data_IF_337649102731
#
_entry.id   IF_337649102731
#
_cell.length_a   1.000
_cell.length_b   1.000
_cell.length_c   1.000
_cell.angle_alpha   90.00
_cell.angle_beta   90.00
_cell.angle_gamma   90.00
#
_symmetry.space_group_name_H-M   'P 1'
#
loop_
_entity.id
_entity.type
_entity.pdbx_description
1 polymer ?
#
# COMPACT_ATOMS: atom_id res chain seq x y z
N UNK A 1 -21.95 -43.12 82.94
CA UNK A 1 -22.51 -44.30 81.57
C UNK A 1 -23.15 -42.87 80.57
N UNK A 2 -23.78 -41.78 80.97
CA UNK A 2 -24.89 -41.02 80.90
C UNK A 2 -23.76 -39.79 79.87
N UNK A 3 -22.49 -39.27 80.81
CA UNK A 3 -21.69 -38.75 79.60
C UNK A 3 -21.33 -38.83 78.32
N UNK A 4 -20.85 -40.17 78.76
CA UNK A 4 -20.38 -40.88 77.70
C UNK A 4 -21.32 -40.73 76.16
N UNK A 5 -22.47 -41.24 76.74
CA UNK A 5 -23.39 -41.40 75.55
C UNK A 5 -23.54 -40.03 74.96
N UNK A 6 -23.34 -38.69 75.14
CA UNK A 6 -23.92 -37.61 75.25
C UNK A 6 -22.73 -36.73 74.29
N UNK A 7 -21.83 -37.19 74.95
CA UNK A 7 -20.51 -36.91 74.37
C UNK A 7 -20.92 -37.34 72.30
N UNK A 8 -20.80 -38.44 72.88
CA UNK A 8 -21.06 -39.87 71.51
C UNK A 8 -21.93 -38.99 70.30
N UNK A 9 -23.54 -38.72 70.84
CA UNK A 9 -24.43 -38.13 70.91
C UNK A 9 -24.01 -36.49 69.88
N UNK A 10 -23.48 -35.45 70.65
CA UNK A 10 -22.91 -34.59 70.05
C UNK A 10 -21.83 -34.69 68.81
N UNK A 11 -21.06 -35.38 68.97
CA UNK A 11 -19.98 -35.81 67.69
C UNK A 11 -21.03 -36.44 66.29
N UNK A 12 -21.73 -37.43 66.31
CA UNK A 12 -23.05 -37.66 65.82
C UNK A 12 -23.29 -36.62 64.85
N UNK A 13 -23.73 -35.35 65.92
CA UNK A 13 -24.58 -34.20 64.84
C UNK A 13 -23.43 -33.28 64.66
N UNK A 14 -22.35 -33.47 64.79
CA UNK A 14 -20.89 -32.47 64.39
C UNK A 14 -20.81 -33.36 63.10
N UNK A 15 -20.58 -34.41 63.01
CA UNK A 15 -20.29 -35.13 61.67
C UNK A 15 -21.06 -34.79 60.84
N UNK A 16 -22.53 -35.40 61.14
CA UNK A 16 -24.21 -35.11 60.10
C UNK A 16 -23.93 -33.68 59.45
N UNK A 17 -23.83 -32.73 60.54
CA UNK A 17 -23.89 -30.81 60.28
C UNK A 17 -22.52 -30.68 59.10
N UNK A 18 -21.42 -31.61 59.14
CA UNK A 18 -20.35 -31.57 58.06
C UNK A 18 -20.70 -32.19 56.96
N UNK A 19 -20.87 -32.99 56.89
CA UNK A 19 -21.60 -34.02 55.89
C UNK A 19 -22.51 -32.89 54.64
N UNK A 20 -23.38 -32.68 55.45
CA UNK A 20 -24.42 -32.06 54.60
C UNK A 20 -23.75 -30.48 54.31
N UNK A 21 -22.77 -29.64 55.30
CA UNK A 21 -22.05 -28.83 54.51
C UNK A 21 -21.11 -29.11 53.61
N UNK A 22 -20.68 -30.41 53.50
CA UNK A 22 -19.67 -30.31 52.02
C UNK A 22 -20.39 -31.30 51.31
N UNK A 23 -21.38 -32.20 51.25
CA UNK A 23 -22.53 -32.15 50.25
C UNK A 23 -22.93 -30.87 49.32
N UNK A 24 -23.35 -29.76 50.25
CA UNK A 24 -23.50 -28.91 49.44
C UNK A 24 -22.67 -27.80 48.71
N UNK A 25 -21.75 -27.82 49.29
CA UNK A 25 -20.64 -27.17 48.75
C UNK A 25 -19.88 -28.18 47.61
N UNK A 26 -20.04 -29.49 47.28
CA UNK A 26 -20.05 -30.37 46.15
C UNK A 26 -21.11 -30.20 44.95
N UNK A 27 -22.03 -29.57 45.51
CA UNK A 27 -22.97 -29.58 44.48
C UNK A 27 -22.82 -27.85 44.20
N UNK A 28 -22.37 -27.34 44.68
CA UNK A 28 -22.41 -25.90 44.05
C UNK A 28 -21.12 -25.48 43.12
N UNK A 29 -20.21 -25.87 43.52
CA UNK A 29 -18.59 -26.75 42.35
C UNK A 29 -19.30 -27.07 41.27
N UNK A 30 -19.90 -27.87 41.37
CA UNK A 30 -20.11 -28.80 40.10
C UNK A 30 -21.26 -28.11 39.24
N UNK A 31 -22.19 -27.20 39.72
CA UNK A 31 -22.88 -26.14 39.11
C UNK A 31 -21.98 -25.04 38.42
N UNK A 32 -20.94 -24.85 39.23
CA UNK A 32 -20.04 -23.60 38.44
C UNK A 32 -19.23 -24.51 37.67
N UNK A 33 -19.05 -25.38 37.50
CA UNK A 33 -18.24 -26.39 36.78
C UNK A 33 -18.87 -26.35 35.20
N UNK A 34 -19.87 -26.66 35.45
CA UNK A 34 -20.86 -26.65 34.72
C UNK A 34 -21.03 -25.50 33.62
N UNK A 35 -21.37 -24.43 34.55
CA UNK A 35 -21.20 -22.88 33.85
C UNK A 35 -19.61 -22.20 33.07
N UNK A 36 -19.19 -22.58 33.82
CA UNK A 36 -17.68 -22.43 33.07
C UNK A 36 -17.23 -23.18 31.67
N UNK A 37 -17.47 -24.19 31.62
CA UNK A 37 -17.19 -25.69 30.98
C UNK A 37 -18.07 -24.62 29.60
N UNK A 38 -19.78 -24.61 29.79
CA UNK A 38 -20.46 -23.64 28.39
C UNK A 38 -19.45 -22.38 28.90
N UNK A 39 -19.38 -21.56 29.43
CA UNK A 39 -18.61 -20.48 28.89
C UNK A 39 -17.05 -20.69 28.15
N UNK A 40 -16.64 -21.48 28.20
CA UNK A 40 -15.43 -21.91 27.56
C UNK A 40 -15.75 -22.51 26.24
N UNK A 41 -16.82 -22.98 25.69
CA UNK A 41 -17.25 -23.28 24.50
C UNK A 41 -17.63 -21.99 23.89
N UNK A 42 -18.42 -21.29 24.61
CA UNK A 42 -18.73 -19.91 23.89
C UNK A 42 -17.87 -19.40 23.72
N UNK A 43 -16.82 -19.19 24.14
CA UNK A 43 -15.26 -18.19 24.11
C UNK A 43 -15.01 -19.06 22.83
N UNK A 44 -14.46 -19.91 22.61
CA UNK A 44 -13.85 -21.16 21.42
C UNK A 44 -14.91 -21.02 20.40
N UNK A 45 -16.02 -20.73 20.40
CA UNK A 45 -16.73 -20.42 19.48
C UNK A 45 -16.92 -19.25 19.04
N UNK A 46 -16.33 -18.30 19.41
CA UNK A 46 -16.78 -16.70 18.94
C UNK A 46 -14.75 -16.50 18.57
N UNK A 47 -13.83 -17.32 19.52
CA UNK A 47 -12.27 -17.07 19.19
C UNK A 47 -12.57 -17.86 17.48
N UNK A 48 -12.85 -18.96 16.78
CA UNK A 48 -13.24 -19.31 16.05
C UNK A 48 -13.66 -18.21 14.92
N UNK A 49 -14.58 -17.67 14.90
CA UNK A 49 -15.50 -16.84 13.99
C UNK A 49 -14.75 -15.85 13.68
N UNK A 50 -13.77 -15.21 14.81
CA UNK A 50 -13.01 -14.16 14.67
C UNK A 50 -11.94 -14.22 13.57
N UNK A 51 -11.11 -15.78 14.32
CA UNK A 51 -9.66 -15.95 13.30
C UNK A 51 -10.75 -16.30 11.87
N UNK A 52 -11.55 -17.05 11.72
CA UNK A 52 -12.33 -16.97 9.98
C UNK A 52 -12.03 -15.33 9.62
N UNK A 53 -12.86 -14.41 11.05
CA UNK A 53 -13.38 -13.13 9.54
C UNK A 53 -11.88 -12.24 9.27
N UNK A 54 -10.77 -12.63 10.52
CA UNK A 54 -9.52 -12.08 10.29
C UNK A 54 -8.90 -12.83 8.67
N UNK A 55 -8.98 -13.72 8.25
CA UNK A 55 -8.29 -14.70 7.69
C UNK A 55 -9.02 -14.08 6.19
N UNK A 56 -10.16 -13.85 6.31
CA UNK A 56 -11.01 -13.38 5.25
C UNK A 56 -10.81 -12.00 4.66
N UNK A 57 -10.51 -10.88 5.93
CA UNK A 57 -9.94 -9.22 5.35
C UNK A 57 -9.11 -9.26 5.03
N UNK A 58 -8.14 -10.33 5.35
CA UNK A 58 -6.30 -10.45 5.01
C UNK A 58 -6.32 -10.66 3.23
N UNK A 59 -7.50 -11.78 3.06
CA UNK A 59 -7.44 -12.20 1.48
C UNK A 59 -8.11 -11.02 0.47
N UNK A 60 -9.43 -10.56 1.37
CA UNK A 60 -9.82 -9.07 0.48
C UNK A 60 -8.69 -7.88 0.46
N UNK A 61 -8.40 -7.50 1.41
CA UNK A 61 -6.95 -6.32 0.91
C UNK A 61 -6.08 -6.88 0.14
N UNK A 62 -5.75 -8.11 0.50
CA UNK A 62 -4.82 -8.75 -0.52
C UNK A 62 -5.20 -8.43 -1.99
N UNK A 63 -6.77 -9.08 -2.40
CA UNK A 63 -7.32 -8.55 -3.62
C UNK A 63 -7.21 -7.36 -4.24
N UNK A 64 -7.80 -6.64 -3.38
CA UNK A 64 -7.74 -5.04 -3.81
C UNK A 64 -6.28 -4.43 -3.90
N UNK A 65 -5.52 -4.78 -3.11
CA UNK A 65 -3.79 -4.23 -3.11
C UNK A 65 -3.00 -5.09 -4.94
N UNK A 66 -3.90 -6.12 -5.05
CA UNK A 66 -3.21 -6.51 -6.29
C UNK A 66 -3.80 -6.10 -8.01
N UNK A 67 -5.43 -5.09 -7.61
CA UNK A 67 -6.00 -4.67 -8.35
C UNK A 67 -5.06 -3.70 -8.62
N UNK A 68 -5.14 -2.71 -7.54
CA UNK A 68 -4.31 -1.69 -7.86
C UNK A 68 -2.99 -1.76 -8.11
N UNK A 69 -2.09 -2.22 -7.44
CA UNK A 69 -0.56 -2.89 -8.51
C UNK A 69 -0.80 -3.19 -9.81
N UNK A 70 -1.92 -3.76 -10.51
CA UNK A 70 -1.49 -4.34 -11.59
C UNK A 70 -2.11 -3.37 -12.72
N UNK A 71 -2.95 -2.26 -12.03
CA UNK A 71 -3.42 -0.97 -12.91
C UNK A 71 -2.12 0.13 -12.72
N UNK A 72 -1.44 0.65 -11.81
CA UNK A 72 -0.12 1.18 -11.72
C UNK A 72 0.81 0.47 -12.52
N UNK A 73 0.79 -0.93 -12.52
CA UNK A 73 2.24 -1.47 -13.45
C UNK A 73 1.84 -1.00 -15.03
N UNK A 74 0.26 -1.51 -15.30
CA UNK A 74 0.07 -1.08 -16.63
C UNK A 74 0.71 0.15 -17.48
N UNK A 75 -0.24 1.31 -15.98
CA UNK A 75 0.31 2.50 -16.69
C UNK A 75 1.59 2.81 -16.82
N UNK A 76 2.76 2.78 -15.58
CA UNK A 76 3.97 2.62 -15.54
C UNK A 76 4.82 2.08 -17.00
N UNK A 77 4.12 0.29 -16.96
CA UNK A 77 4.77 0.04 -18.23
C UNK A 77 4.44 0.70 -19.99
N UNK A 78 3.50 1.42 -20.03
CA UNK A 78 2.72 1.81 -21.33
C UNK A 78 3.71 3.52 -21.44
N UNK A 79 3.82 4.36 -20.52
CA UNK A 79 4.45 5.26 -19.98
C UNK A 79 6.14 4.96 -20.13
N UNK A 80 6.82 4.12 -19.92
CA UNK A 80 8.47 3.58 -20.31
C UNK A 80 8.60 3.05 -21.38
N UNK A 81 7.60 2.66 -21.76
CA UNK A 81 8.01 1.97 -23.45
C UNK A 81 7.91 2.37 -24.61
N UNK A 82 6.46 3.77 -24.13
CA UNK A 82 6.10 5.12 -25.03
C UNK A 82 7.79 5.85 -24.78
N UNK A 83 8.37 6.38 -23.38
CA UNK A 83 8.91 7.39 -23.54
C UNK A 83 10.56 6.44 -24.58
N UNK A 84 10.94 5.06 -23.40
CA UNK A 84 11.87 4.43 -24.02
C UNK A 84 12.20 3.94 -24.86
N UNK A 85 11.49 3.97 -26.07
CA UNK A 85 11.08 3.25 -27.52
C UNK A 85 12.61 2.26 -27.98
N UNK A 86 14.11 2.87 -27.63
CA UNK A 86 14.95 2.38 -27.73
C UNK A 86 15.70 1.15 -27.23
N UNK A 87 15.05 0.67 -25.74
CA UNK A 87 14.88 -0.02 -24.71
C UNK A 87 13.46 -1.09 -24.37
N UNK A 88 13.59 -2.93 -24.45
CA UNK A 88 13.07 -3.08 -23.99
C UNK A 88 12.74 -3.28 -22.63
N UNK A 89 12.77 -2.13 -22.00
CA UNK A 89 12.12 -1.97 -20.03
C UNK A 89 10.43 -2.12 -19.76
N UNK A 90 10.58 -2.66 -18.89
CA UNK A 90 9.19 -3.65 -18.41
C UNK A 90 9.57 -3.62 -17.09
N UNK A 91 8.36 -2.78 -16.17
CA UNK A 91 8.45 -2.22 -14.17
C UNK A 91 7.72 -3.39 -13.85
N UNK A 92 8.09 -4.13 -12.80
CA UNK A 92 7.48 -5.23 -11.90
C UNK A 92 7.54 -4.70 -10.70
N UNK A 93 6.35 -4.47 -10.08
CA UNK A 93 5.94 -4.59 -8.70
C UNK A 93 6.11 -6.28 -7.91
N UNK A 94 6.97 -6.06 -7.02
CA UNK A 94 6.98 -7.27 -5.63
C UNK A 94 6.17 -6.83 -4.37
N UNK A 95 5.67 -7.41 -3.71
CA UNK A 95 5.13 -7.08 -2.94
C UNK A 95 5.57 -8.44 -1.59
N UNK A 96 6.14 -8.03 -0.38
CA UNK A 96 7.05 -8.61 0.13
C UNK A 96 6.55 -8.32 1.71
N UNK A 97 6.34 -9.08 3.21
CA UNK A 97 6.40 -8.92 4.42
C UNK A 97 7.88 -8.69 4.97
N UNK A 98 7.82 -7.77 5.30
CA UNK A 98 8.84 -7.53 6.06
C UNK A 98 8.16 -6.98 7.37
N UNK A 99 8.94 -7.24 8.79
CA UNK A 99 8.82 -7.21 10.26
C UNK A 99 7.17 -6.83 10.33
N UNK A 100 6.32 -8.01 9.90
CA UNK A 100 4.50 -7.80 9.89
C UNK A 100 4.59 -6.44 8.95
N UNK A 101 5.42 -5.82 8.23
CA UNK A 101 4.67 -4.30 7.49
C UNK A 101 4.95 -5.06 5.88
N UNK A 102 4.03 -4.80 5.37
CA UNK A 102 3.73 -5.17 3.53
C UNK A 102 4.56 -4.13 3.28
N UNK A 103 5.99 -4.37 2.15
CA UNK A 103 6.74 -3.37 1.61
C UNK A 103 6.44 -3.73 0.21
N UNK A 104 6.68 -2.72 -0.44
CA UNK A 104 6.31 -2.57 -1.75
C UNK A 104 7.85 -2.12 -2.63
N UNK A 105 7.92 -3.26 -3.64
CA UNK A 105 9.58 -2.89 -4.08
C UNK A 105 9.39 -2.42 -5.96
N UNK A 106 10.05 -1.66 -6.19
CA UNK A 106 9.87 -1.75 -8.17
C UNK A 106 11.18 -1.82 -8.16
N UNK A 107 10.76 -2.74 -9.47
CA UNK A 107 11.99 -3.46 -10.04
C UNK A 107 11.85 -3.12 -11.70
N UNK A 108 12.93 -2.78 -12.30
CA UNK A 108 13.09 -2.57 -13.66
C UNK A 108 13.54 -3.82 -14.29
N UNK A 109 12.93 -4.24 -15.41
CA UNK A 109 13.24 -5.41 -16.25
C UNK A 109 13.86 -4.95 -17.56
N UNK A 110 14.80 -5.08 -17.93
CA UNK A 110 15.97 -4.72 -19.11
C UNK A 110 15.87 -6.00 -20.05
N UNK A 111 15.24 -6.82 -21.23
CA UNK A 111 15.17 -7.69 -21.87
C UNK A 111 16.51 -7.28 -22.75
N UNK A 112 17.67 -7.92 -22.94
CA UNK A 112 18.54 -7.40 -23.74
C UNK A 112 18.42 -8.69 -25.17
N UNK A 113 19.48 -7.88 -26.03
CA UNK A 113 19.28 -8.59 -27.50
C UNK A 113 19.05 -10.07 -27.72
N UNK A 114 19.55 -10.67 -26.58
CA UNK A 114 20.26 -12.09 -26.87
C UNK A 114 18.58 -12.85 -26.17
N UNK A 115 17.87 -11.79 -25.47
CA UNK A 115 16.81 -12.28 -24.48
C UNK A 115 17.11 -12.58 -23.21
N UNK A 116 18.08 -12.50 -23.28
CA UNK A 116 18.29 -12.61 -21.48
C UNK A 116 17.82 -11.04 -20.88
N UNK A 117 16.76 -11.22 -19.49
CA UNK A 117 16.60 -10.46 -18.65
C UNK A 117 17.29 -10.34 -17.59
N UNK A 118 17.21 -8.66 -17.34
CA UNK A 118 18.38 -8.22 -16.48
C UNK A 118 17.06 -7.50 -15.09
N UNK A 119 17.09 -8.16 -14.09
CA UNK A 119 16.24 -7.10 -13.35
C UNK A 119 17.22 -6.83 -11.95
N UNK A 120 16.64 -4.88 -12.05
CA UNK A 120 17.44 -4.70 -11.13
C UNK A 120 16.34 -3.50 -10.35
N UNK A 121 16.76 -3.20 -9.09
CA UNK A 121 16.10 -2.42 -8.33
C UNK A 121 16.29 -0.66 -8.86
N UNK A 122 15.03 -0.29 -8.39
CA UNK A 122 15.14 1.40 -9.40
C UNK A 122 15.90 2.15 -8.87
N UNK A 123 16.18 1.73 -7.43
CA UNK A 123 17.17 2.81 -6.83
C UNK A 123 18.17 2.68 -7.59
N UNK A 124 18.87 1.49 -8.44
CA UNK A 124 20.08 1.72 -8.91
C UNK A 124 20.01 2.03 -10.27
N UNK A 125 18.83 2.35 -10.59
CA UNK A 125 18.88 3.20 -12.19
C UNK A 125 19.25 4.47 -12.54
N UNK A 126 19.46 4.47 -13.42
CA UNK A 126 19.61 6.19 -14.26
C UNK A 126 18.43 7.41 -13.30
N UNK A 127 18.95 8.25 -13.42
CA UNK A 127 17.87 9.28 -13.18
C UNK A 127 16.86 9.65 -14.00
N UNK A 128 16.68 9.52 -15.30
CA UNK A 128 16.05 9.53 -16.63
C UNK A 128 14.45 8.94 -16.23
N UNK A 129 15.10 7.37 -16.03
CA UNK A 129 13.70 6.62 -15.96
C UNK A 129 13.19 6.71 -14.39
N UNK A 130 13.90 7.10 -13.19
CA UNK A 130 13.37 7.49 -11.90
C UNK A 130 12.51 8.98 -12.29
N UNK A 131 12.94 9.50 -12.75
CA UNK A 131 11.82 10.80 -13.33
C UNK A 131 10.40 10.61 -13.72
N UNK A 132 10.51 9.28 -14.58
CA UNK A 132 9.14 9.21 -15.20
C UNK A 132 8.51 8.27 -14.12
N UNK A 133 9.20 7.30 -13.93
CA UNK A 133 8.50 6.48 -12.67
C UNK A 133 7.76 7.09 -11.81
N UNK A 134 8.52 8.16 -11.36
CA UNK A 134 8.30 9.09 -10.08
C UNK A 134 6.87 9.97 -10.81
N UNK A 135 7.16 10.70 -12.03
CA UNK A 135 5.81 11.72 -12.79
C UNK A 135 4.77 10.50 -12.53
N UNK A 136 4.37 9.87 -13.50
CA UNK A 136 3.40 8.71 -13.58
C UNK A 136 2.78 8.40 -12.19
N UNK A 137 3.61 7.75 -11.37
CA UNK A 137 3.52 7.94 -9.51
C UNK A 137 2.47 8.33 -9.12
N UNK A 138 2.89 9.91 -9.46
CA UNK A 138 1.80 11.31 -9.27
C UNK A 138 0.69 11.44 -10.21
N UNK A 139 0.74 11.31 -11.47
CA UNK A 139 -0.67 11.17 -12.22
C UNK A 139 -0.96 10.10 -11.86
N UNK A 140 -1.03 8.79 -11.40
CA UNK A 140 -1.49 7.89 -10.68
C UNK A 140 -2.41 8.01 -9.82
N UNK A 141 -1.35 9.27 -8.72
CA UNK A 141 -1.94 9.50 -7.17
C UNK A 141 -3.01 10.14 -7.57
N UNK A 142 -2.80 11.39 -8.61
CA UNK A 142 -4.16 12.33 -8.67
C UNK A 142 -5.37 11.99 -9.46
N UNK A 143 -5.24 10.98 -10.46
CA UNK A 143 -6.38 10.10 -10.90
C UNK A 143 -7.08 9.13 -9.51
N UNK A 144 -6.58 8.45 -8.90
CA UNK A 144 -7.06 7.75 -7.70
C UNK A 144 -7.96 8.16 -7.31
N UNK A 145 -7.14 9.59 -6.67
CA UNK A 145 -7.68 10.12 -5.51
C UNK A 145 -8.53 11.42 -6.03
N UNK A 146 -9.26 11.09 -7.55
CA UNK A 146 -10.19 12.13 -7.57
C UNK A 146 -9.46 13.74 -7.99
N UNK A 147 -8.28 14.29 -7.99
CA UNK A 147 -7.55 15.03 -7.38
C UNK A 147 -8.13 15.99 -8.59
N UNK A 148 -7.71 17.61 -8.67
CA UNK A 148 -7.37 18.39 -9.26
C UNK A 148 -6.38 18.16 -10.51
N UNK A 149 -6.39 17.71 -11.57
CA UNK A 149 -5.70 17.37 -12.61
C UNK A 149 -3.87 18.46 -13.00
N UNK A 150 -3.91 18.93 -12.10
CA UNK A 150 -3.11 19.74 -12.42
C UNK A 150 -1.47 19.58 -11.92
N UNK A 151 -0.42 19.89 -12.19
CA UNK A 151 1.06 19.15 -12.05
C UNK A 151 1.89 20.06 -12.20
N UNK A 152 2.80 20.83 -10.94
CA UNK A 152 3.94 21.43 -11.16
C UNK A 152 4.78 20.62 -11.04
N UNK A 153 6.33 21.01 -12.14
CA UNK A 153 7.50 20.18 -12.54
C UNK A 153 8.53 21.50 -12.29
N UNK A 154 9.29 21.29 -11.07
CA UNK A 154 10.20 22.21 -10.91
C UNK A 154 11.70 21.35 -11.50
N UNK A 155 12.10 21.76 -12.69
CA UNK A 155 13.42 21.14 -13.02
C UNK A 155 13.53 19.84 -13.14
N UNK A 156 12.09 19.02 -13.63
CA UNK A 156 11.89 17.57 -12.94
C UNK A 156 11.89 16.54 -14.47
N UNK A 157 12.39 17.14 -15.85
CA UNK A 157 12.86 16.36 -16.56
C UNK A 157 14.22 16.34 -17.41
N UNK A 158 15.01 17.56 -16.68
CA UNK A 158 16.20 18.31 -16.87
C UNK A 158 17.49 16.96 -16.87
N UNK A 159 17.03 15.68 -16.67
CA UNK A 159 17.64 14.25 -16.65
C UNK A 159 17.87 13.45 -17.31
N UNK A 160 16.40 13.79 -18.85
CA UNK A 160 15.91 13.71 -19.29
C UNK A 160 16.84 13.35 -20.92
N UNK A 161 17.68 12.56 -21.31
CA UNK A 161 18.10 12.32 -22.68
C UNK A 161 17.36 12.98 -24.30
N UNK A 162 17.96 13.75 -25.12
CA UNK A 162 17.19 14.66 -26.01
C UNK A 162 16.37 13.88 -26.65
N UNK A 163 16.82 12.83 -26.99
CA UNK A 163 16.32 11.81 -27.90
C UNK A 163 14.92 11.25 -27.56
N UNK A 164 14.79 11.30 -26.36
CA UNK A 164 13.16 11.02 -25.34
C UNK A 164 12.25 12.46 -24.95
N UNK A 165 12.82 13.62 -25.75
CA UNK A 165 11.81 14.95 -25.40
C UNK A 165 10.95 14.56 -26.47
N UNK A 166 10.88 14.18 -27.55
CA UNK A 166 9.45 14.25 -28.05
C UNK A 166 8.29 13.17 -27.91
N UNK A 167 8.74 12.02 -27.08
CA UNK A 167 8.09 11.30 -26.74
C UNK A 167 7.76 11.27 -25.19
N UNK A 168 8.24 12.25 -24.06
CA UNK A 168 7.75 12.65 -23.13
C UNK A 168 6.36 14.18 -23.77
N UNK A 169 6.89 14.56 -24.84
CA UNK A 169 5.67 15.72 -25.48
C UNK A 169 4.70 15.02 -25.72
N UNK A 170 4.55 13.49 -26.47
CA UNK A 170 3.43 12.50 -26.84
C UNK A 170 2.75 12.37 -25.62
N UNK A 171 3.16 11.79 -24.69
CA UNK A 171 2.99 11.39 -23.13
C UNK A 171 2.23 12.37 -22.95
N UNK A 172 2.92 13.13 -22.29
CA UNK A 172 2.03 15.18 -21.65
C UNK A 172 0.46 15.46 -22.46
N UNK A 173 0.72 15.53 -23.78
CA UNK A 173 -0.26 15.38 -25.08
C UNK A 173 -1.58 14.25 -24.39
N UNK A 174 -1.26 12.95 -24.48
CA UNK A 174 -2.26 12.26 -24.25
C UNK A 174 -3.12 12.03 -23.30
N UNK A 175 -2.11 12.58 -21.75
CA UNK A 175 -3.04 12.87 -20.36
C UNK A 175 -2.94 13.74 -20.34
N UNK A 176 -3.20 14.94 -21.12
CA UNK A 176 -3.72 16.28 -21.03
C UNK A 176 -5.42 15.90 -22.14
N UNK A 177 -5.10 15.09 -22.84
CA UNK A 177 -6.32 15.13 -24.39
C UNK A 177 -7.14 13.79 -23.26
N UNK A 178 -6.52 12.87 -22.63
CA UNK A 178 -7.60 11.70 -22.38
C UNK A 178 -7.79 12.33 -20.49
N UNK A 179 -7.35 12.19 -19.70
CA UNK A 179 -7.61 12.65 -18.79
C UNK A 179 -7.39 14.39 -17.73
N UNK A 180 -7.79 15.86 -18.67
CA UNK A 180 -7.49 16.85 -18.88
C UNK A 180 -6.39 17.57 -18.22
N UNK A 181 -5.32 16.45 -17.93
CA UNK A 181 -4.32 17.44 -17.02
C UNK A 181 -3.40 18.69 -17.56
N UNK A 182 -3.28 19.60 -16.91
CA UNK A 182 -2.50 21.07 -16.95
C UNK A 182 -1.37 20.41 -16.24
N UNK A 183 -0.10 20.69 -16.93
CA UNK A 183 1.19 20.73 -16.41
C UNK A 183 1.87 22.17 -16.53
N UNK A 184 2.39 22.26 -15.41
CA UNK A 184 3.17 23.44 -15.14
C UNK A 184 4.59 22.97 -14.77
N UNK A 185 5.43 23.25 -15.85
CA UNK A 185 6.95 22.96 -16.23
C UNK A 185 7.88 24.26 -15.71
N UNK A 186 8.65 24.50 -14.92
CA UNK A 186 9.86 25.22 -14.53
C UNK A 186 11.21 24.71 -14.75
N UNK A 187 11.72 25.70 -15.78
CA UNK A 187 13.04 24.85 -15.62
C UNK A 187 13.82 26.11 -16.65
N UNK A 188 15.14 25.81 -17.05
CA UNK A 188 16.12 26.38 -17.75
C UNK A 188 16.51 26.03 -18.85
N UNK A 189 16.20 24.46 -18.95
CA UNK A 189 16.41 23.90 -20.54
C UNK A 189 15.21 24.18 -21.41
N UNK A 190 16.16 24.55 -22.72
CA UNK A 190 15.32 25.22 -23.44
C UNK A 190 15.29 24.04 -24.56
N UNK A 191 15.53 22.92 -24.57
CA UNK A 191 14.57 21.85 -25.17
C UNK A 191 13.57 21.62 -24.69
N UNK A 192 13.05 22.01 -23.24
CA UNK A 192 11.65 21.38 -23.08
C UNK A 192 10.39 22.52 -23.39
N UNK A 193 11.04 24.12 -24.43
CA UNK A 193 10.49 24.80 -24.84
C UNK A 193 9.43 24.40 -25.96
N UNK A 194 9.69 23.61 -26.55
CA UNK A 194 9.31 23.11 -27.71
C UNK A 194 8.06 22.12 -26.98
N UNK A 195 8.21 21.68 -26.33
CA UNK A 195 7.35 20.51 -25.89
C UNK A 195 5.87 21.34 -25.14
N UNK A 196 6.02 22.71 -24.83
CA UNK A 196 5.13 23.65 -23.87
C UNK A 196 3.98 24.26 -25.52
N UNK A 197 2.63 24.30 -24.86
CA UNK A 197 1.70 24.73 -25.20
C UNK A 197 1.65 26.25 -25.41
N UNK A 198 2.50 26.68 -24.28
CA UNK A 198 2.88 28.39 -24.26
C UNK A 198 3.87 28.36 -23.16
N UNK A 199 4.63 29.49 -23.34
CA UNK A 199 6.19 29.22 -22.77
C UNK A 199 6.16 30.81 -21.98
N UNK A 200 6.71 31.11 -20.56
CA UNK A 200 6.56 32.24 -20.37
C UNK A 200 7.95 32.71 -19.48
N UNK A 201 8.98 33.98 -20.28
CA UNK A 201 10.06 34.11 -19.50
C UNK A 201 9.92 34.99 -18.06
N UNK A 202 10.91 34.21 -17.07
CA UNK A 202 10.96 35.00 -15.60
C UNK A 202 12.38 35.78 -15.80
N UNK A 203 12.53 37.13 -16.13
CA UNK A 203 13.30 37.89 -15.92
C UNK A 203 13.35 39.46 -15.15
N UNK A 204 14.24 39.13 -14.05
CA UNK A 204 14.29 40.63 -12.67
C UNK A 204 13.12 40.89 -12.11
N UNK A 205 12.10 39.67 -11.90
CA UNK A 205 10.53 39.86 -11.47
C UNK A 205 9.72 40.32 -12.18
N UNK A 206 9.89 40.26 -13.48
CA UNK A 206 8.78 40.27 -14.68
C UNK A 206 8.77 39.38 -15.55
N UNK A 207 7.56 39.11 -16.00
CA UNK A 207 6.71 37.70 -16.51
C UNK A 207 6.39 38.37 -17.50
N UNK A 208 6.99 37.68 -18.66
CA UNK A 208 6.60 37.60 -20.22
C UNK A 208 6.30 36.62 -21.22
N UNK A 209 5.46 36.85 -22.11
CA UNK A 209 5.06 35.43 -22.79
C UNK A 209 6.33 35.88 -23.94
N UNK A 210 7.15 34.48 -23.93
CA UNK A 210 7.79 33.90 -24.96
C UNK A 210 7.72 33.86 -26.01
N UNK A 211 7.94 34.72 -27.44
CA UNK A 211 7.44 34.20 -28.48
C UNK A 211 8.74 34.08 -29.65
N UNK A 212 9.93 33.12 -28.92
CA UNK A 212 10.71 32.43 -29.90
C UNK A 212 12.24 33.96 -30.28
N UNK A 213 11.67 34.94 -30.11
CA UNK A 213 12.16 35.98 -30.85
C UNK A 213 13.32 36.50 -29.21
N UNK A 214 13.51 36.00 -28.40
CA UNK A 214 14.35 36.52 -27.29
C UNK A 214 15.43 35.64 -26.66
N UNK A 215 16.66 35.94 -26.79
CA UNK A 215 18.11 35.14 -25.92
C UNK A 215 17.18 34.75 -24.25
N UNK A 216 17.61 33.50 -24.64
CA UNK A 216 17.00 32.62 -23.15
C UNK A 216 18.61 33.37 -22.06
#
# INVERSE_FOLDING_TARGET
>A
MIENYNALYNKAIQIKSKYETIEAQLNNREIEKEQLTDNMKNLLHKQMIYEDAISYMKELIDALSRTHINHLEKLLNSAVTTIFFDRKYRIQFEVSEYRNSNCLSIYLIETQEDGLEIKTDIKDNGFGIKTIIGFILQVYFILYHKLSPIIFIDEGFGNLSLQYIPYLRSLLTSLKEEYGFIFVLISHDPRLIDIADQTYLVKNGEVRLYNGNGEI
#
